data_IF_588056448252
#
_entry.id   IF_588056448252
#
_cell.length_a   1.000
_cell.length_b   1.000
_cell.length_c   1.000
_cell.angle_alpha   90.00
_cell.angle_beta   90.00
_cell.angle_gamma   90.00
#
_symmetry.space_group_name_H-M   'P 1'
#
loop_
_entity.id
_entity.type
_entity.pdbx_description
1 polymer ?
#
# COMPACT_ATOMS: atom_id res chain seq x y z
N UNK A 1 10.33 -1.96 22.84
CA UNK A 1 9.87 -2.11 24.70
C UNK A 1 11.04 -1.22 24.91
N UNK A 2 10.23 -0.37 25.95
CA UNK A 2 11.09 0.68 26.50
C UNK A 2 11.38 0.46 28.28
N UNK A 3 10.24 -0.11 28.72
CA UNK A 3 10.42 -0.63 30.34
C UNK A 3 9.07 -1.96 30.40
N UNK A 4 9.24 -2.12 31.71
CA UNK A 4 7.85 -3.18 31.48
C UNK A 4 6.93 -3.15 31.21
N UNK A 5 5.97 -1.93 31.56
CA UNK A 5 4.91 -1.81 30.79
C UNK A 5 4.80 -0.48 29.83
N UNK A 6 6.31 0.03 29.12
CA UNK A 6 5.44 1.26 28.22
C UNK A 6 6.76 0.35 26.65
N UNK A 7 5.55 0.78 25.68
CA UNK A 7 5.92 0.78 24.00
C UNK A 7 5.85 1.82 23.75
N UNK A 8 6.60 2.08 22.53
CA UNK A 8 6.25 3.18 21.90
C UNK A 8 5.29 2.88 20.60
N UNK A 9 4.48 3.88 20.43
CA UNK A 9 3.09 3.94 19.54
C UNK A 9 3.78 5.16 18.09
N UNK A 10 4.22 3.97 17.10
CA UNK A 10 4.68 4.69 16.24
C UNK A 10 3.42 5.19 15.26
N UNK A 11 2.62 6.11 15.40
CA UNK A 11 2.04 6.56 14.56
C UNK A 11 2.50 7.30 13.70
N UNK A 12 2.11 7.21 12.08
CA UNK A 12 2.55 8.56 11.37
C UNK A 12 0.97 9.35 11.39
N UNK A 13 1.59 10.75 11.34
CA UNK A 13 1.23 11.57 11.52
C UNK A 13 -0.54 12.15 10.78
N UNK A 14 -0.61 10.92 9.54
CA UNK A 14 -1.65 10.95 8.85
C UNK A 14 -2.74 9.75 8.69
N UNK A 15 -2.07 8.68 10.41
CA UNK A 15 -3.08 7.42 10.46
C UNK A 15 -4.16 8.06 11.15
N UNK A 16 -5.43 7.13 11.60
CA UNK A 16 -6.19 7.54 12.47
C UNK A 16 -6.40 7.96 13.19
N UNK A 17 -5.28 6.63 14.02
CA UNK A 17 -4.98 6.96 15.48
C UNK A 17 -4.10 7.80 15.85
N UNK A 18 -3.75 8.72 15.08
CA UNK A 18 -2.72 9.51 15.42
C UNK A 18 -3.31 11.11 15.06
N UNK A 19 -4.67 11.06 14.54
CA UNK A 19 -5.77 11.94 14.19
C UNK A 19 -6.80 11.63 15.10
N UNK A 20 -6.90 10.91 15.59
CA UNK A 20 -7.87 11.10 16.81
C UNK A 20 -7.08 11.15 17.77
N UNK A 21 -6.18 11.38 18.43
CA UNK A 21 -5.19 11.70 19.44
C UNK A 21 -4.66 12.88 19.60
N UNK A 22 -4.59 13.31 18.14
CA UNK A 22 -4.60 14.71 17.95
C UNK A 22 -5.55 15.70 18.64
N UNK A 23 -6.90 15.30 18.01
CA UNK A 23 -8.59 15.38 18.27
C UNK A 23 -8.59 15.72 19.66
N UNK A 24 -8.22 14.26 20.19
CA UNK A 24 -8.57 14.33 21.49
C UNK A 24 -7.94 14.86 22.79
N UNK A 25 -6.10 15.05 21.95
CA UNK A 25 -5.39 16.45 22.67
C UNK A 25 -6.06 17.88 22.81
N UNK A 26 -6.60 18.13 22.37
CA UNK A 26 -7.21 19.36 21.79
C UNK A 26 -8.59 20.00 22.52
N UNK A 27 -9.04 18.83 22.80
CA UNK A 27 -10.64 18.80 23.78
C UNK A 27 -10.26 18.39 25.26
N UNK A 28 -9.43 17.96 24.97
CA UNK A 28 -8.76 17.28 26.65
C UNK A 28 -7.25 17.23 27.12
N UNK A 29 -6.54 18.61 27.34
CA UNK A 29 -5.31 18.85 26.78
C UNK A 29 -4.50 17.72 28.44
N UNK A 30 -5.62 17.63 29.45
CA UNK A 30 -4.63 17.43 30.47
C UNK A 30 -5.54 15.52 30.79
N UNK A 31 -6.16 14.49 30.25
CA UNK A 31 -6.29 13.67 30.01
C UNK A 31 -5.43 13.02 29.13
N UNK A 32 -5.02 11.35 30.10
CA UNK A 32 -4.83 10.10 28.94
C UNK A 32 -5.37 9.87 27.91
N UNK A 33 -5.20 9.46 27.11
CA UNK A 33 -6.09 8.75 25.95
C UNK A 33 -5.75 6.98 25.49
N UNK A 34 -7.40 6.97 25.76
CA UNK A 34 -6.79 5.54 26.08
C UNK A 34 -6.97 4.78 24.69
N UNK A 35 -6.13 3.68 24.52
CA UNK A 35 -5.59 2.21 23.85
C UNK A 35 -5.28 1.57 24.07
N UNK A 36 -6.19 0.83 23.13
CA UNK A 36 -6.14 -1.04 22.65
C UNK A 36 -5.44 -2.07 21.72
N UNK A 37 -4.57 -2.62 22.20
CA UNK A 37 -3.94 -3.11 21.01
C UNK A 37 -4.03 -4.40 21.14
N UNK A 38 -4.72 -5.18 19.80
CA UNK A 38 -4.94 -6.63 19.67
C UNK A 38 -3.96 -7.27 19.41
N UNK A 39 -3.22 -7.66 19.32
CA UNK A 39 -2.26 -9.30 19.12
C UNK A 39 -2.87 -10.37 18.95
N UNK A 40 -3.07 -10.87 17.30
CA UNK A 40 -3.82 -12.62 17.11
C UNK A 40 -5.30 -12.25 16.95
N UNK A 41 -5.65 -12.13 16.16
CA UNK A 41 -7.37 -12.15 15.84
C UNK A 41 -7.49 -12.99 14.60
N UNK A 42 -8.97 -12.69 14.52
CA UNK A 42 -9.10 -13.70 13.14
C UNK A 42 -9.13 -12.92 12.27
N UNK A 43 -8.08 -13.84 11.05
CA UNK A 43 -8.05 -13.14 10.07
C UNK A 43 -8.55 -11.75 9.29
N UNK A 44 -9.94 -12.42 8.93
CA UNK A 44 -10.57 -10.90 8.33
C UNK A 44 -10.52 -9.70 9.06
N UNK A 45 -10.63 -9.50 10.54
CA UNK A 45 -10.32 -8.19 11.13
C UNK A 45 -9.17 -7.86 11.04
N UNK A 46 -7.80 -8.65 11.16
CA UNK A 46 -6.85 -8.60 10.65
C UNK A 46 -6.22 -7.74 9.22
N UNK A 47 -6.89 -8.61 8.01
CA UNK A 47 -7.27 -7.87 6.83
C UNK A 47 -7.86 -6.75 6.70
N UNK A 48 -8.80 -6.41 7.26
CA UNK A 48 -9.70 -5.37 7.34
C UNK A 48 -8.62 -3.83 7.96
N UNK A 49 -8.29 -4.16 8.83
CA UNK A 49 -7.33 -3.27 9.21
C UNK A 49 -6.80 -2.50 8.46
N UNK A 50 -5.71 -3.38 8.02
CA UNK A 50 -4.53 -2.93 6.56
C UNK A 50 -5.09 -2.40 5.56
N UNK A 51 -6.65 -2.77 5.34
CA UNK A 51 -7.74 -2.26 3.98
C UNK A 51 -7.63 -0.87 4.27
N UNK A 52 -7.70 -0.31 3.35
CA UNK A 52 -7.72 1.38 3.19
C UNK A 52 -9.47 1.89 3.36
N UNK A 53 -10.10 1.13 4.23
CA UNK A 53 -11.48 1.93 4.06
C UNK A 53 -12.11 3.59 4.05
N UNK A 54 -12.97 3.83 3.84
CA UNK A 54 -13.38 5.01 3.80
C UNK A 54 -13.53 5.31 5.24
N UNK A 55 -13.43 6.82 5.88
CA UNK A 55 -13.38 6.98 7.21
C UNK A 55 -14.94 6.88 7.61
N UNK A 56 -16.07 6.97 6.53
CA UNK A 56 -17.40 6.78 6.91
C UNK A 56 -17.34 4.97 7.83
N UNK A 57 -17.06 3.97 7.39
CA UNK A 57 -17.23 2.72 7.42
C UNK A 57 -15.85 2.17 8.37
N UNK A 58 -16.37 1.51 9.48
CA UNK A 58 -15.80 0.65 10.33
C UNK A 58 -14.51 -0.39 9.66
N UNK A 59 -13.40 -0.66 9.95
CA UNK A 59 -12.23 -1.83 9.53
C UNK A 59 -13.06 -3.17 9.73
N UNK A 60 -13.61 -2.82 11.36
CA UNK A 60 -14.61 -4.10 11.30
C UNK A 60 -15.69 -4.42 10.86
N UNK A 61 -16.32 -3.53 10.10
CA UNK A 61 -17.33 -4.08 9.23
C UNK A 61 -17.12 -4.15 8.16
N UNK A 62 -16.42 -3.81 7.82
CA UNK A 62 -14.95 -4.29 6.66
C UNK A 62 -14.68 -5.67 6.45
N UNK A 63 -14.27 -6.32 7.64
CA UNK A 63 -14.33 -7.18 8.46
C UNK A 63 -15.20 -7.91 8.21
N UNK A 64 -16.33 -7.82 8.52
CA UNK A 64 -17.74 -8.58 8.93
C UNK A 64 -18.18 -8.90 7.35
N UNK A 65 -17.58 -8.06 6.04
CA UNK A 65 -18.11 -8.05 4.68
C UNK A 65 -17.14 -9.42 4.17
N UNK A 66 -15.78 -9.55 4.18
CA UNK A 66 -14.79 -9.94 3.76
C UNK A 66 -15.23 -11.61 4.45
N UNK A 67 -15.99 -11.28 5.94
CA UNK A 67 -16.07 -12.74 6.97
C UNK A 67 -17.78 -13.68 6.50
N UNK A 68 -18.64 -12.59 5.65
CA UNK A 68 -19.54 -13.38 5.59
C UNK A 68 -20.82 -12.77 6.82
N UNK A 69 -20.20 -12.02 7.91
CA UNK A 69 -20.84 -11.95 9.18
C UNK A 69 -20.37 -11.38 10.22
N UNK A 70 -21.02 -10.67 11.16
CA UNK A 70 -20.60 -9.66 11.78
C UNK A 70 -19.39 -10.00 12.51
N UNK A 71 -18.46 -9.20 13.12
CA UNK A 71 -17.18 -9.72 13.96
C UNK A 71 -17.90 -9.43 15.50
N UNK A 72 -17.24 -10.33 16.15
CA UNK A 72 -17.70 -10.94 17.87
C UNK A 72 -17.07 -9.55 18.25
N UNK A 73 -17.53 -8.92 19.29
CA UNK A 73 -16.47 -8.13 19.52
C UNK A 73 -16.90 -8.09 21.18
N UNK A 74 -16.02 -7.51 22.06
CA UNK A 74 -15.89 -7.43 23.66
C UNK A 74 -15.56 -6.11 23.69
N UNK A 75 -16.38 -5.80 25.16
CA UNK A 75 -15.63 -4.44 25.63
C UNK A 75 -14.05 -4.67 26.51
N UNK A 76 -13.41 -3.52 26.26
CA UNK A 76 -12.57 -3.38 26.84
C UNK A 76 -12.19 -3.21 28.71
N UNK A 77 -11.53 -3.63 29.56
CA UNK A 77 -11.84 -3.37 30.72
C UNK A 77 -11.52 -2.30 31.44
N UNK A 78 -10.76 -1.57 30.85
CA UNK A 78 -10.49 -0.49 31.15
C UNK A 78 -11.12 1.06 30.59
N UNK A 79 -11.50 0.64 29.38
CA UNK A 79 -12.31 2.20 28.57
C UNK A 79 -13.49 1.15 28.22
N UNK A 80 -13.99 2.11 27.15
CA UNK A 80 -15.10 2.29 26.14
C UNK A 80 -14.78 1.51 24.97
N UNK A 81 -13.68 1.26 24.68
CA UNK A 81 -13.18 1.00 23.24
C UNK A 81 -13.82 -0.95 23.47
N UNK A 82 -13.90 -1.41 21.82
CA UNK A 82 -14.00 -2.62 22.03
C UNK A 82 -13.20 -3.38 20.90
N UNK A 83 -12.89 -4.77 21.24
CA UNK A 83 -11.56 -5.69 20.74
C UNK A 83 -12.44 -6.95 20.17
N UNK A 84 -11.89 -7.21 19.58
CA UNK A 84 -12.41 -8.65 18.72
C UNK A 84 -12.32 -9.58 19.73
N UNK A 85 -13.34 -10.28 20.19
CA UNK A 85 -13.84 -11.04 21.48
C UNK A 85 -13.06 -12.75 21.50
N UNK A 86 -12.31 -12.63 20.10
CA UNK A 86 -11.58 -13.92 20.30
C UNK A 86 -10.01 -13.74 19.92
N UNK A 87 -9.78 -12.85 20.59
CA UNK A 87 -8.50 -11.92 20.31
C UNK A 87 -7.41 -13.06 21.29
N UNK A 88 -6.15 -13.39 20.73
CA UNK A 88 -5.34 -14.09 21.26
C UNK A 88 -4.72 -13.48 22.64
N UNK A 89 -4.34 -12.14 22.63
CA UNK A 89 -3.75 -11.33 23.51
C UNK A 89 -4.20 -9.46 23.40
N UNK A 90 -4.53 -8.87 24.35
CA UNK A 90 -5.36 -7.97 24.19
C UNK A 90 -4.46 -7.04 25.36
N UNK A 91 -3.91 -5.79 24.78
CA UNK A 91 -3.05 -4.95 25.75
C UNK A 91 -4.09 -3.65 25.93
N UNK A 92 -4.30 -3.22 26.97
CA UNK A 92 -5.05 -1.92 27.59
C UNK A 92 -4.32 -1.33 27.86
N UNK A 93 -4.23 0.46 27.96
CA UNK A 93 -3.42 1.31 28.77
C UNK A 93 -4.05 2.62 27.89
N UNK A 94 -3.11 3.64 28.38
CA UNK A 94 -3.03 5.19 27.87
C UNK A 94 -1.92 5.92 27.78
N UNK A 95 -1.96 6.64 26.93
CA UNK A 95 -0.54 7.39 26.38
C UNK A 95 -1.15 8.88 27.07
N UNK A 96 -0.29 9.23 27.75
CA UNK A 96 -0.56 10.27 28.95
C UNK A 96 0.33 11.87 28.04
N UNK A 97 -0.53 12.85 28.31
CA UNK A 97 -0.01 14.06 27.86
C UNK A 97 1.47 14.18 27.59
N UNK A 98 2.37 14.22 26.74
CA UNK A 98 3.36 14.70 26.48
C UNK A 98 4.39 13.80 27.16
N UNK A 99 4.44 12.68 27.22
CA UNK A 99 5.11 11.06 27.22
C UNK A 99 5.18 11.16 25.99
N UNK A 100 6.37 11.06 25.80
CA UNK A 100 7.07 10.83 24.47
C UNK A 100 8.79 9.99 24.87
N UNK A 101 8.64 9.05 23.38
CA UNK A 101 10.20 8.17 23.55
C UNK A 101 11.22 8.01 22.65
N UNK A 102 12.04 8.22 22.60
CA UNK A 102 13.16 8.32 21.24
C UNK A 102 12.72 6.68 20.82
N UNK A 103 12.91 6.60 19.33
CA UNK A 103 11.86 5.71 18.68
C UNK A 103 13.19 5.29 17.75
N UNK A 104 13.76 3.63 17.81
CA UNK A 104 14.51 3.44 16.54
C UNK A 104 16.09 3.63 17.38
N UNK A 105 17.31 2.91 16.05
CA UNK A 105 17.07 2.82 14.51
C UNK A 105 16.50 1.74 14.77
N UNK A 106 15.48 1.27 13.56
CA UNK A 106 14.89 -0.19 13.11
C UNK A 106 14.75 -0.32 11.73
N UNK A 107 15.27 -1.22 11.05
CA UNK A 107 15.14 -1.55 9.92
C UNK A 107 13.48 -1.97 9.58
N UNK A 108 13.18 -1.28 7.92
CA UNK A 108 11.82 -1.15 7.78
C UNK A 108 11.65 -1.87 6.01
N UNK A 109 10.59 -1.62 5.54
CA UNK A 109 10.28 -2.48 4.33
C UNK A 109 11.28 -1.71 2.81
N UNK A 110 12.03 -0.82 3.46
CA UNK A 110 12.92 -0.38 2.24
C UNK A 110 13.95 -1.24 2.08
N UNK A 111 14.50 -1.44 3.15
CA UNK A 111 15.41 -2.15 3.18
C UNK A 111 16.80 -1.74 4.18
N UNK A 112 16.07 -0.19 4.61
CA UNK A 112 17.33 0.34 5.23
C UNK A 112 16.62 0.70 6.63
N UNK A 113 17.88 0.90 7.67
CA UNK A 113 17.77 1.86 9.00
C UNK A 113 16.91 3.11 9.23
N UNK A 114 15.81 3.23 9.86
CA UNK A 114 15.47 4.59 10.21
C UNK A 114 16.20 5.31 10.89
N UNK A 115 16.37 6.54 10.43
CA UNK A 115 16.68 7.48 12.26
C UNK A 115 15.84 7.16 13.14
N UNK A 116 16.28 7.67 14.04
CA UNK A 116 15.49 7.48 15.43
C UNK A 116 15.03 9.41 15.48
N UNK A 117 13.73 9.10 15.58
CA UNK A 117 12.87 9.80 15.84
C UNK A 117 11.38 10.04 17.42
N UNK A 118 10.89 11.09 17.72
CA UNK A 118 10.37 10.90 18.85
C UNK A 118 8.57 10.76 18.68
N UNK A 119 8.31 9.89 19.53
CA UNK A 119 7.12 9.33 19.48
C UNK A 119 6.00 9.51 21.00
N UNK A 120 4.55 8.92 20.69
CA UNK A 120 4.34 9.09 21.91
C UNK A 120 4.74 7.45 22.71
N UNK A 121 4.35 7.64 23.82
CA UNK A 121 4.45 6.48 24.36
C UNK A 121 3.18 5.85 25.40
N UNK A 122 2.85 4.44 24.94
CA UNK A 122 1.63 3.51 25.18
C UNK A 122 2.19 3.29 26.36
N UNK A 123 1.73 3.90 28.02
CA UNK A 123 1.82 2.67 29.13
C UNK A 123 0.37 1.53 29.22
N UNK A 124 0.65 0.29 29.60
CA UNK A 124 0.15 -0.67 29.61
C UNK A 124 0.00 -0.42 30.94
N UNK A 125 -1.77 -0.67 31.13
CA UNK A 125 -2.33 -1.07 32.34
C UNK A 125 -2.58 -1.98 32.65
N UNK A 126 -2.75 -2.68 31.57
CA UNK A 126 -3.50 -4.12 31.84
C UNK A 126 -3.09 -5.00 30.25
N UNK A 127 -3.32 -6.45 30.31
CA UNK A 127 -2.97 -7.69 29.55
C UNK A 127 -3.93 -8.67 29.94
N UNK A 128 -4.88 -8.93 28.98
CA UNK A 128 -5.74 -9.59 28.90
C UNK A 128 -5.72 -10.82 27.92
N UNK A 129 -5.60 -12.26 28.15
CA UNK A 129 -5.56 -13.23 27.34
C UNK A 129 -5.96 -14.33 27.10
N UNK A 130 -6.30 -15.57 25.90
CA UNK A 130 -7.00 -16.41 26.26
C UNK A 130 -5.75 -17.20 27.05
N UNK A 131 -6.46 -18.18 27.70
CA UNK A 131 -5.85 -19.96 28.08
C UNK A 131 -4.32 -20.13 26.62
N UNK A 132 -3.43 -20.28 27.14
CA UNK A 132 -2.48 -20.97 26.11
C UNK A 132 -2.10 -19.74 25.24
N UNK A 133 -1.99 -18.74 24.95
CA UNK A 133 -2.15 -17.33 23.85
C UNK A 133 -1.16 -17.58 23.22
N UNK A 134 -1.35 -17.89 21.71
CA UNK A 134 -0.85 -17.38 20.70
C UNK A 134 -0.03 -16.22 20.29
N UNK A 135 1.60 -15.93 20.18
CA UNK A 135 2.04 -14.14 19.69
C UNK A 135 1.76 -14.54 18.41
N UNK A 136 1.45 -13.57 18.02
CA UNK A 136 0.62 -13.17 16.37
C UNK A 136 1.96 -12.18 16.05
N UNK A 137 3.39 -12.48 15.56
CA UNK A 137 4.30 -11.56 14.80
C UNK A 137 4.76 -11.99 13.63
N UNK A 138 5.51 -10.32 13.07
CA UNK A 138 6.04 -10.58 11.78
C UNK A 138 7.25 -9.82 11.89
N UNK A 139 8.03 -9.38 10.96
CA UNK A 139 8.95 -8.55 10.49
C UNK A 139 8.76 -8.05 9.64
N UNK A 140 9.73 -6.48 9.38
CA UNK A 140 9.62 -6.01 7.95
C UNK A 140 11.48 -5.70 7.63
N UNK A 141 11.74 -5.72 6.67
CA UNK A 141 12.53 -5.44 5.82
C UNK A 141 12.98 -5.17 4.50
N UNK A 142 13.66 -5.56 3.46
CA UNK A 142 14.37 -5.47 2.06
C UNK A 142 12.87 -6.58 1.76
N UNK A 143 12.18 -5.75 0.37
CA UNK A 143 11.03 -6.79 0.15
C UNK A 143 11.55 -7.96 -0.66
N UNK A 144 11.38 -9.30 -1.26
CA UNK A 144 10.00 -9.28 -0.51
C UNK A 144 9.89 -9.23 0.73
N UNK A 145 8.72 -9.50 1.86
CA UNK A 145 8.11 -9.10 3.07
C UNK A 145 6.64 -9.75 3.67
N UNK A 146 6.72 -10.32 4.38
CA UNK A 146 5.20 -10.63 4.97
C UNK A 146 4.17 -9.39 4.62
N UNK A 147 4.26 -8.34 4.82
CA UNK A 147 3.82 -6.93 4.47
C UNK A 147 3.71 -6.82 2.69
N UNK A 148 4.66 -6.95 1.56
CA UNK A 148 4.59 -6.94 0.91
C UNK A 148 3.72 -7.56 0.14
N UNK A 149 3.84 -9.10 0.47
CA UNK A 149 2.84 -9.62 0.05
C UNK A 149 0.91 -9.29 0.48
N UNK A 150 1.21 -8.91 1.40
CA UNK A 150 -0.12 -8.50 1.58
C UNK A 150 -0.71 -7.32 1.17
N UNK A 151 0.23 -6.85 0.66
CA UNK A 151 0.05 -5.67 0.41
C UNK A 151 -0.43 -5.37 -1.47
N UNK A 152 0.52 -6.70 -1.91
CA UNK A 152 0.34 -7.34 -3.66
C UNK A 152 -1.05 -7.33 -3.74
N UNK A 153 -1.43 -8.47 -2.71
CA UNK A 153 -3.00 -9.19 -2.67
C UNK A 153 -4.22 -8.15 -2.09
N UNK A 154 -3.96 -6.95 -1.36
CA UNK A 154 -4.80 -6.22 -1.33
C UNK A 154 -4.95 -4.92 -2.69
N UNK A 155 -3.44 -4.93 -3.83
CA UNK A 155 -4.06 -4.59 -4.82
C UNK A 155 -5.07 -4.33 -5.56
N UNK A 156 -4.96 -5.92 -5.66
CA UNK A 156 -6.41 -6.45 -6.82
C UNK A 156 -7.87 -6.21 -6.04
N UNK A 157 -8.34 -5.59 -4.93
CA UNK A 157 -9.40 -5.02 -4.73
C UNK A 157 -9.55 -3.28 -4.50
N UNK A 158 -8.19 -2.90 -5.21
CA UNK A 158 -8.72 -1.25 -5.74
C UNK A 158 -8.00 -1.57 -7.24
N UNK A 159 -7.91 -2.63 -7.74
CA UNK A 159 -8.10 -2.52 -9.65
C UNK A 159 -9.25 -2.10 -10.05
N UNK A 160 -10.58 -2.55 -9.26
CA UNK A 160 -11.69 -2.35 -9.62
C UNK A 160 -12.17 -1.46 -9.60
N UNK A 161 -11.86 -0.60 -8.40
CA UNK A 161 -11.99 0.93 -8.20
C UNK A 161 -11.51 1.75 -8.98
N UNK A 162 -10.03 1.56 -8.96
CA UNK A 162 -9.79 2.11 -10.28
C UNK A 162 -10.28 2.33 -11.69
N UNK A 163 -10.40 0.89 -12.15
CA UNK A 163 -11.65 1.00 -13.24
C UNK A 163 -12.35 1.61 -13.79
N UNK A 164 -13.59 2.05 -12.30
CA UNK A 164 -14.60 2.57 -12.26
C UNK A 164 -14.12 4.01 -12.91
N UNK A 165 -13.35 4.45 -12.06
CA UNK A 165 -13.26 5.68 -12.43
C UNK A 165 -12.15 6.31 -13.75
N UNK A 166 -11.53 4.90 -14.33
CA UNK A 166 -10.70 5.13 -15.34
C UNK A 166 -10.87 4.07 -16.19
N UNK A 167 -12.14 3.52 -16.86
CA UNK A 167 -11.90 2.14 -17.79
C UNK A 167 -11.42 1.82 -18.94
N UNK A 168 -10.63 2.78 -19.10
CA UNK A 168 -9.26 2.28 -19.82
C UNK A 168 -7.75 1.57 -19.16
N UNK A 169 -8.25 1.38 -17.75
CA UNK A 169 -7.45 0.67 -17.52
C UNK A 169 -7.32 -0.99 -17.14
N UNK A 170 -6.62 -1.55 -17.66
CA UNK A 170 -6.90 -3.26 -17.83
C UNK A 170 -6.27 -3.77 -16.92
N UNK A 171 -4.98 -3.59 -16.23
CA UNK A 171 -4.36 -3.78 -14.97
C UNK A 171 -3.88 -2.62 -14.40
N UNK A 172 -3.33 -2.67 -12.89
CA UNK A 172 -2.53 -1.77 -12.02
C UNK A 172 -1.98 -2.48 -10.76
N UNK A 173 -0.67 -2.46 -10.99
CA UNK A 173 0.15 -3.05 -10.36
C UNK A 173 1.30 -2.84 -9.96
N UNK A 174 1.44 -2.58 -8.35
CA UNK A 174 2.13 -2.06 -7.49
C UNK A 174 3.85 -3.40 -7.25
N UNK A 175 4.75 -3.29 -7.98
CA UNK A 175 5.64 -4.49 -7.62
C UNK A 175 6.44 -4.40 -6.39
N UNK A 176 6.41 -5.68 -5.05
CA UNK A 176 6.85 -5.80 -4.27
C UNK A 176 8.35 -4.98 -3.78
N UNK A 177 8.85 -5.30 -4.88
CA UNK A 177 10.55 -4.71 -5.17
C UNK A 177 10.32 -3.61 -5.12
N UNK A 178 8.75 -2.62 -5.39
CA UNK A 178 9.14 -1.25 -5.66
C UNK A 178 8.66 -0.77 -4.03
N UNK A 179 9.16 -1.20 -3.01
CA UNK A 179 9.08 -1.10 -1.30
C UNK A 179 7.37 -1.19 -1.59
N UNK A 180 6.38 -2.09 -2.20
CA UNK A 180 5.01 -2.05 -2.33
C UNK A 180 3.82 -0.85 -2.51
N UNK A 181 4.70 0.36 -2.83
CA UNK A 181 4.20 1.70 -3.26
C UNK A 181 4.85 2.71 -3.80
N UNK A 182 5.94 2.42 -3.83
CA UNK A 182 7.09 3.84 -4.96
C UNK A 182 6.95 3.61 -5.90
N UNK A 183 6.30 2.56 -6.90
CA UNK A 183 6.58 2.40 -8.31
C UNK A 183 5.42 1.35 -8.61
N UNK A 184 4.57 2.54 -9.66
CA UNK A 184 3.35 1.38 -10.23
C UNK A 184 3.88 1.09 -11.90
N UNK A 185 2.82 0.10 -12.04
CA UNK A 185 2.87 -0.27 -13.65
C UNK A 185 1.39 -0.22 -13.84
N UNK A 186 0.93 0.13 -14.81
CA UNK A 186 -0.36 0.56 -15.03
C UNK A 186 -0.50 0.41 -16.70
N UNK A 187 -1.20 -0.38 -17.63
CA UNK A 187 -1.44 -1.16 -18.45
C UNK A 187 -2.93 -0.33 -18.92
N UNK A 188 -2.89 0.01 -20.29
CA UNK A 188 -4.34 0.95 -20.44
C UNK A 188 -4.84 0.08 -21.95
N UNK A 189 -5.88 0.70 -22.43
CA UNK A 189 -6.36 0.18 -23.41
C UNK A 189 -6.07 1.83 -24.00
N UNK A 190 -5.27 2.24 -24.95
CA UNK A 190 -5.36 3.35 -25.33
C UNK A 190 -5.99 4.24 -26.42
N UNK A 191 -6.52 5.23 -26.28
CA UNK A 191 -7.86 5.71 -27.34
C UNK A 191 -7.44 6.83 -28.23
N UNK A 192 -6.60 7.73 -27.67
CA UNK A 192 -5.98 9.15 -28.39
C UNK A 192 -4.44 9.23 -27.84
N UNK A 193 -3.82 10.18 -28.53
CA UNK A 193 -2.92 10.87 -28.15
C UNK A 193 -2.67 11.38 -26.79
N UNK A 194 -1.75 11.39 -26.15
CA UNK A 194 -1.32 11.69 -24.58
C UNK A 194 -2.53 11.01 -23.87
N UNK A 195 -2.94 9.78 -24.11
CA UNK A 195 -3.57 9.17 -23.12
C UNK A 195 -2.98 9.04 -21.47
N UNK A 196 -1.80 8.29 -21.80
CA UNK A 196 -0.71 7.81 -20.54
C UNK A 196 -0.68 9.08 -19.70
N UNK A 197 -0.82 10.17 -19.79
CA UNK A 197 -0.63 11.35 -18.88
C UNK A 197 -1.63 11.49 -18.45
N UNK A 198 -3.15 11.31 -18.85
CA UNK A 198 -4.17 11.40 -17.74
C UNK A 198 -4.26 10.56 -16.71
N UNK A 199 -3.70 9.07 -17.31
CA UNK A 199 -3.47 8.10 -16.34
C UNK A 199 -2.48 8.17 -15.21
N UNK A 200 -1.66 8.88 -15.29
CA UNK A 200 -0.42 8.93 -14.40
C UNK A 200 -1.11 10.14 -13.79
N UNK A 201 -1.44 11.28 -14.21
CA UNK A 201 -2.05 12.27 -12.81
C UNK A 201 -3.24 11.73 -12.62
N UNK A 202 -4.19 11.04 -13.13
CA UNK A 202 -4.86 9.90 -12.42
C UNK A 202 -4.80 9.14 -11.24
N UNK A 203 -3.66 8.78 -11.35
CA UNK A 203 -3.14 7.74 -10.68
C UNK A 203 -2.33 8.34 -9.32
N UNK A 204 -1.43 9.45 -9.19
CA UNK A 204 -1.29 10.43 -8.19
C UNK A 204 -2.18 11.56 -7.69
N UNK A 205 -3.62 11.61 -8.38
CA UNK A 205 -4.49 12.29 -7.36
C UNK A 205 -5.36 11.95 -6.78
N UNK A 206 -5.65 10.39 -7.75
CA UNK A 206 -7.47 10.04 -7.31
C UNK A 206 -7.80 9.21 -5.61
N UNK A 207 -6.12 8.53 -5.27
CA UNK A 207 -6.35 7.63 -4.29
C UNK A 207 -5.27 8.15 -3.76
N UNK A 208 -5.31 8.56 -2.40
CA UNK A 208 -4.75 8.49 -0.87
C UNK A 208 -3.73 7.87 -1.37
N UNK A 209 -3.51 6.08 -1.00
CA UNK A 209 -2.69 5.19 -0.93
C UNK A 209 -1.62 5.18 -2.14
N UNK A 210 -1.56 6.08 -3.34
CA UNK A 210 -1.06 6.33 -4.43
C UNK A 210 -0.38 7.54 -4.61
N UNK A 211 -0.71 8.27 -3.75
CA UNK A 211 -0.66 9.52 -3.63
C UNK A 211 1.55 10.02 -3.63
N UNK A 212 2.32 9.42 -2.65
CA UNK A 212 3.38 8.95 -2.80
C UNK A 212 4.14 8.10 -4.02
N UNK A 213 3.25 7.22 -4.50
CA UNK A 213 4.28 6.74 -5.64
C UNK A 213 5.18 7.70 -6.50
N UNK A 214 6.49 7.12 -6.24
CA UNK A 214 6.96 8.30 -7.16
C UNK A 214 7.36 7.89 -8.52
N UNK A 215 7.18 6.50 -9.01
CA UNK A 215 7.48 6.41 -10.14
C UNK A 215 6.54 5.35 -11.30
N UNK A 216 5.51 6.13 -12.07
CA UNK A 216 4.54 5.23 -12.85
C UNK A 216 5.06 5.04 -14.00
N UNK A 217 4.93 3.77 -14.54
CA UNK A 217 5.30 3.43 -16.35
C UNK A 217 3.85 3.02 -17.03
N UNK A 218 3.29 3.69 -17.77
CA UNK A 218 2.01 3.26 -18.53
C UNK A 218 2.21 2.34 -19.13
N UNK A 219 1.77 1.27 -19.52
CA UNK A 219 1.76 0.72 -21.11
C UNK A 219 0.44 -0.07 -21.36
N UNK A 220 0.76 -0.48 -22.66
CA UNK A 220 -0.76 -0.69 -23.62
C UNK A 220 -1.17 -2.21 -23.26
N UNK A 221 -2.13 -2.52 -23.38
CA UNK A 221 -3.02 -4.44 -22.87
C UNK A 221 -2.44 -5.16 -23.60
N UNK A 222 -1.10 -5.34 -24.25
CA UNK A 222 -0.75 -5.97 -24.69
C UNK A 222 0.41 -6.95 -23.89
N UNK A 223 0.77 -5.47 -22.86
CA UNK A 223 1.84 -5.78 -21.95
C UNK A 223 1.79 -6.37 -20.55
N UNK A 224 2.21 -7.45 -19.88
CA UNK A 224 2.10 -7.82 -18.49
C UNK A 224 2.41 -7.37 -17.56
N UNK A 225 1.65 -6.23 -16.48
CA UNK A 225 2.23 -5.37 -15.66
C UNK A 225 3.87 -6.05 -14.91
N UNK A 226 2.83 -7.38 -14.63
CA UNK A 226 3.45 -8.55 -13.53
C UNK A 226 4.95 -8.92 -13.99
N UNK A 227 5.01 -9.24 -15.35
CA UNK A 227 6.54 -9.70 -15.53
C UNK A 227 7.55 -8.55 -16.25
N UNK A 228 8.24 -8.31 -15.26
CA UNK A 228 9.70 -7.03 -15.80
C UNK A 228 9.93 -7.60 -16.88
N UNK A 229 10.30 -8.61 -18.06
CA UNK A 229 10.52 -8.69 -18.85
C UNK A 229 9.92 -7.82 -19.74
N UNK A 230 8.39 -8.37 -19.52
CA UNK A 230 7.55 -7.66 -20.83
C UNK A 230 7.11 -6.05 -20.86
N UNK A 231 7.59 -5.39 -19.44
CA UNK A 231 7.61 -3.98 -18.58
C UNK A 231 9.16 -3.60 -19.48
N UNK A 232 10.16 -3.88 -19.45
CA UNK A 232 11.27 -3.29 -19.71
C UNK A 232 11.00 -3.41 -21.52
N UNK A 233 10.72 -4.35 -21.71
CA UNK A 233 10.69 -4.29 -23.27
C UNK A 233 9.84 -3.36 -23.75
N UNK A 234 8.56 -3.38 -23.24
CA UNK A 234 7.95 -2.16 -23.78
C UNK A 234 8.77 -0.72 -23.34
N UNK A 235 9.39 -0.21 -21.92
CA UNK A 235 9.71 0.97 -22.34
C UNK A 235 11.03 0.86 -23.11
N UNK A 236 12.06 -0.16 -23.25
CA UNK A 236 12.72 0.14 -24.20
C UNK A 236 12.72 0.03 -26.02
N UNK A 237 11.45 -0.14 -26.27
CA UNK A 237 11.54 -0.26 -27.69
C UNK A 237 10.42 0.91 -27.86
N UNK A 238 9.56 1.56 -27.41
CA UNK A 238 8.32 2.11 -27.67
C UNK A 238 8.85 3.85 -26.70
N UNK A 239 9.84 3.41 -26.43
CA UNK A 239 9.88 5.13 -25.70
C UNK A 239 10.98 5.47 -26.35
N UNK A 240 11.11 7.27 -26.62
CA UNK A 240 11.86 8.16 -26.67
C UNK A 240 12.14 8.50 -24.93
N UNK A 241 13.28 8.61 -24.44
CA UNK A 241 12.85 9.03 -22.96
C UNK A 241 13.22 10.73 -22.67
N UNK A 242 13.20 11.31 -23.65
CA UNK A 242 13.12 12.68 -23.12
C UNK A 242 11.88 13.09 -24.01
N UNK A 243 11.19 12.55 -24.74
CA UNK A 243 9.47 13.19 -25.28
C UNK A 243 8.69 12.43 -23.81
N UNK A 244 8.93 11.09 -23.89
CA UNK A 244 8.02 10.46 -23.19
C UNK A 244 8.21 10.35 -21.83
N UNK A 245 8.96 11.10 -21.26
CA UNK A 245 9.21 10.89 -19.62
C UNK A 245 8.38 12.05 -18.99
N UNK A 246 7.60 12.22 -18.34
CA UNK A 246 7.04 13.30 -17.69
C UNK A 246 7.63 13.34 -15.93
N UNK A 247 7.95 14.74 -16.17
CA UNK A 247 8.77 14.91 -14.55
C UNK A 247 8.31 16.10 -14.05
N UNK A 248 7.58 15.96 -12.32
CA UNK A 248 6.61 16.90 -11.82
C UNK A 248 7.63 16.78 -10.66
N UNK A 249 8.07 18.24 -10.20
CA UNK A 249 8.55 18.07 -8.91
C UNK A 249 8.32 18.83 -7.79
N UNK A 250 8.48 19.03 -6.54
CA UNK A 250 7.88 20.14 -5.39
C UNK A 250 6.10 18.85 -5.05
N UNK A 251 6.48 17.34 -5.36
CA UNK A 251 5.24 16.82 -4.44
C UNK A 251 5.17 16.16 -3.62
N UNK A 252 4.30 16.12 -2.94
CA UNK A 252 4.76 15.30 -1.43
C UNK A 252 4.91 13.73 -1.55
N UNK A 253 6.06 13.88 -1.04
CA UNK A 253 6.34 12.34 -0.50
C UNK A 253 6.41 11.61 0.49
N UNK A 254 6.54 10.79 1.03
CA UNK A 254 7.01 10.20 2.38
C UNK A 254 7.82 10.66 2.73
N UNK A 255 7.78 10.98 4.26
CA UNK A 255 8.90 12.18 4.93
C UNK A 255 9.92 11.21 5.31
N UNK A 256 9.88 9.73 5.64
CA UNK A 256 11.17 8.83 5.91
C UNK A 256 12.08 8.27 4.66
N UNK A 257 11.40 8.98 3.43
CA UNK A 257 12.56 8.83 1.83
C UNK A 257 13.23 9.59 1.67
N UNK A 258 14.66 8.88 2.45
CA UNK A 258 15.64 10.10 2.82
C UNK A 258 16.30 10.02 1.23
N UNK A 259 15.86 9.70 -0.13
CA UNK A 259 16.17 9.88 -1.83
C UNK A 259 15.41 11.48 -1.82
N UNK A 260 14.68 11.55 -1.15
CA UNK A 260 14.27 13.19 -1.57
C UNK A 260 15.11 14.03 -1.31
N UNK A 261 14.75 15.40 -1.94
CA UNK A 261 15.78 16.53 -1.65
C UNK A 261 15.81 16.70 -0.63
N UNK A 262 14.01 17.03 0.37
CA UNK A 262 13.50 17.48 1.51
C UNK A 262 12.73 16.39 2.02
N UNK A 263 12.70 16.86 3.71
CA UNK A 263 11.92 15.77 3.63
C UNK A 263 10.54 15.87 3.48
N UNK A 264 9.57 14.90 3.15
CA UNK A 264 8.15 14.92 3.01
C UNK A 264 7.97 15.95 1.48
N UNK A 265 9.19 16.37 0.55
CA UNK A 265 8.45 16.93 -0.77
C UNK A 265 9.69 16.33 -1.19
N UNK A 266 9.22 16.05 -2.80
CA UNK A 266 10.15 15.76 -4.07
C UNK A 266 9.40 15.57 -5.51
N UNK A 267 10.69 14.88 -6.01
CA UNK A 267 10.14 14.83 -7.51
C UNK A 267 9.05 13.41 -7.82
N UNK A 268 8.07 13.37 -8.91
CA UNK A 268 8.10 12.10 -9.37
C UNK A 268 8.10 12.19 -10.68
N UNK A 269 8.34 10.83 -11.53
CA UNK A 269 8.12 10.56 -12.53
C UNK A 269 7.48 9.79 -13.21
N UNK A 270 6.93 10.07 -14.53
CA UNK A 270 5.66 9.19 -15.44
C UNK A 270 6.57 8.61 -16.82
N UNK A 271 6.59 7.24 -16.64
CA UNK A 271 7.21 6.92 -17.82
C UNK A 271 5.70 6.25 -18.81
N UNK A 272 6.06 6.96 -20.10
CA UNK A 272 5.02 6.71 -21.09
C UNK A 272 5.63 5.89 -22.00
N UNK A 273 5.48 4.20 -21.98
CA UNK A 273 5.41 3.43 -22.59
C UNK A 273 4.46 2.91 -23.80
N UNK A 274 3.80 3.57 -23.72
CA UNK A 274 2.83 3.51 -24.54
C UNK A 274 3.00 3.30 -26.24
N UNK A 275 2.32 2.25 -27.25
CA UNK A 275 2.77 2.62 -28.48
C UNK A 275 1.97 4.21 -28.92
N UNK A 276 3.29 4.88 -29.80
CA UNK A 276 3.05 6.05 -30.31
C UNK A 276 2.10 5.96 -31.69
N UNK A 277 0.87 7.05 -31.03
CA UNK A 277 0.09 7.04 -32.06
C UNK A 277 0.41 8.39 -33.52
N UNK A 278 0.04 8.76 -34.53
CA UNK A 278 -0.25 9.90 -35.27
C UNK A 278 -0.27 11.12 -34.23
N UNK A 279 0.47 12.12 -34.34
CA UNK A 279 0.20 13.47 -33.52
C UNK A 279 1.53 13.33 -32.44
N UNK A 280 1.77 12.19 -31.80
CA UNK A 280 3.09 12.24 -30.85
C UNK A 280 4.01 11.63 -31.74
N UNK A 281 4.35 11.01 -32.62
CA UNK A 281 5.55 10.48 -33.34
C UNK A 281 4.79 11.04 -35.29
N UNK A 282 6.01 10.93 -35.64
CA UNK A 282 5.95 11.29 -37.33
C UNK A 282 6.32 10.32 -38.05
N UNK A 283 7.09 9.53 -37.49
CA UNK A 283 7.30 7.68 -37.67
C UNK A 283 6.32 6.76 -37.60
N UNK A 284 6.81 6.10 -39.02
CA UNK A 284 6.15 4.77 -39.33
C UNK A 284 6.40 4.12 -37.59
N UNK A 285 5.33 3.24 -37.38
CA UNK A 285 5.23 2.81 -35.77
C UNK A 285 5.53 1.48 -36.13
N UNK A 286 5.98 0.36 -35.50
CA UNK A 286 6.23 -0.81 -35.02
C UNK A 286 5.31 -1.90 -35.35
N UNK A 287 5.20 -2.94 -35.97
CA UNK A 287 3.93 -4.10 -35.63
C UNK A 287 4.76 -5.12 -34.83
N UNK A 288 3.93 -5.01 -33.62
CA UNK A 288 4.48 -6.31 -32.53
C UNK A 288 4.16 -7.68 -33.46
N UNK A 289 5.04 -8.57 -32.91
CA UNK A 289 5.49 -9.80 -33.17
C UNK A 289 3.76 -10.86 -32.39
N UNK A 290 2.89 -11.45 -32.98
CA UNK A 290 2.37 -11.91 -32.17
C UNK A 290 1.92 -13.57 -32.66
N UNK A 291 2.15 -14.39 -31.54
CA UNK A 291 1.99 -15.68 -32.31
C UNK A 291 0.50 -15.92 -32.46
N UNK A 292 0.05 -16.86 -33.30
CA UNK A 292 -1.13 -17.33 -34.09
C UNK A 292 -2.01 -17.73 -33.33
N UNK A 293 -3.46 -17.67 -32.83
CA UNK A 293 -4.15 -18.05 -32.03
C UNK A 293 -4.05 -19.83 -32.36
N UNK A 294 -4.25 -19.85 -33.60
CA UNK A 294 -4.67 -21.73 -33.32
C UNK A 294 -3.10 -22.07 -33.54
N UNK A 295 -2.27 -21.97 -33.77
CA UNK A 295 -0.54 -21.97 -33.04
C UNK A 295 -1.15 -22.51 -31.63
N UNK A 296 -1.20 -21.22 -30.82
CA UNK A 296 -1.33 -21.52 -29.62
C UNK A 296 -2.04 -22.34 -29.00
N UNK A 297 -3.45 -22.37 -28.96
CA UNK A 297 -4.06 -23.41 -28.81
C UNK A 297 -3.98 -24.67 -28.86
N UNK A 298 -3.40 -24.99 -30.26
CA UNK A 298 -2.88 -26.44 -30.36
C UNK A 298 -1.85 -26.52 -29.16
N UNK A 299 -0.62 -25.75 -28.79
CA UNK A 299 0.50 -25.94 -27.97
C UNK A 299 0.13 -26.13 -26.72
N UNK A 300 -1.06 -24.99 -26.04
CA UNK A 300 -1.47 -25.01 -24.86
C UNK A 300 -2.20 -26.92 -24.39
N UNK A 301 -2.95 -27.17 -25.65
CA UNK A 301 -3.73 -28.63 -25.51
C UNK A 301 -2.44 -29.53 -25.60
N UNK A 302 -1.56 -30.02 -25.80
CA UNK A 302 -0.10 -30.63 -26.21
C UNK A 302 0.66 -30.29 -24.89
N UNK A 303 0.22 -29.54 -24.41
CA UNK A 303 1.55 -29.03 -23.13
C UNK A 303 1.96 -30.02 -22.42
N UNK A 304 0.32 -30.44 -21.72
CA UNK A 304 0.80 -31.51 -20.44
C UNK A 304 1.39 -33.06 -21.18
N UNK A 305 0.89 -33.44 -22.35
CA UNK A 305 1.39 -34.27 -23.21
C UNK A 305 3.04 -34.40 -23.65
N UNK A 306 4.07 -32.95 -23.40
CA UNK A 306 5.31 -33.12 -23.90
C UNK A 306 5.93 -33.54 -23.00
N UNK A 307 5.96 -33.51 -21.94
CA UNK A 307 6.96 -33.97 -20.81
C UNK A 307 7.54 -32.88 -20.11
N UNK A 308 7.47 -31.42 -20.67
CA UNK A 308 8.10 -30.40 -19.98
C UNK A 308 8.09 -29.88 -19.04
#
# INVERSE_FOLDING_TARGET
MIGKNRVIMRWLAHRGGALDYREFRQQNPDTPYPVAVVLGCDPATILGAVTPVPDTLSEYQFAGLLRGSRTELAQCLGSDLQVPARAEIVLEGHIHPNDMALEGPYGDHTGYYNEQDSFPVLTIDRITMRENPIYHSTYTGKPPDEPAILGVALNEVFVPILQKQFPEIVDFYLPPEGCSYRMAIVSIKKQYPGHAKRVMMGCWSFLRQFMYTKFIVVVDDDVNTRDWKEVIWAITTRMDPVRDTTLIDHTPIDYLDFASPISGLGGKMGLDATNKMPGETSREWGTPIVMDDAVKARVDALWSELGL
#
